data_IF_767905848054
#
_entry.id   IF_767905848054
#
_cell.length_a   1.000
_cell.length_b   1.000
_cell.length_c   1.000
_cell.angle_alpha   90.00
_cell.angle_beta   90.00
_cell.angle_gamma   90.00
#
_symmetry.space_group_name_H-M   'P 1'
#
loop_
_entity.id
_entity.type
_entity.pdbx_description
1 polymer ?
#
# COMPACT_ATOMS: atom_id res chain seq x y z
N UNK A 1 -15.96 31.04 5.51
CA UNK A 1 -15.00 30.51 6.22
C UNK A 1 -14.00 30.41 5.62
N UNK A 2 -12.68 30.98 5.50
CA UNK A 2 -11.35 31.25 5.42
C UNK A 2 -10.83 29.82 5.12
N UNK A 3 -11.09 29.41 4.34
CA UNK A 3 -10.10 27.55 3.94
C UNK A 3 -8.95 27.60 5.31
N UNK A 4 -8.04 28.36 4.84
CA UNK A 4 -6.56 28.45 5.53
C UNK A 4 -6.18 28.36 6.93
N UNK A 5 -7.54 28.19 7.90
CA UNK A 5 -7.35 27.78 8.98
C UNK A 5 -8.00 26.48 9.64
N UNK A 6 -8.45 25.65 8.38
CA UNK A 6 -8.95 24.16 9.08
C UNK A 6 -7.60 23.77 8.95
N UNK A 7 -7.77 22.78 9.93
CA UNK A 7 -6.44 21.68 10.75
C UNK A 7 -7.71 20.67 10.77
N UNK A 8 -6.76 19.55 9.90
CA UNK A 8 -7.32 18.15 9.36
C UNK A 8 -6.34 17.34 10.08
N UNK A 9 -7.39 15.90 9.81
CA UNK A 9 -6.48 14.56 9.93
C UNK A 9 -6.65 13.91 9.23
N UNK A 10 -6.35 12.91 8.33
CA UNK A 10 -6.37 11.65 7.77
C UNK A 10 -6.25 10.78 8.27
N UNK A 11 -7.63 9.91 8.41
CA UNK A 11 -7.29 8.63 9.41
C UNK A 11 -8.06 7.43 8.27
N UNK A 12 -7.30 6.01 8.75
CA UNK A 12 -8.27 4.94 7.78
C UNK A 12 -9.20 4.81 8.41
N UNK A 13 -10.30 4.04 8.54
CA UNK A 13 -11.57 3.28 8.89
C UNK A 13 -11.31 2.85 9.63
N UNK A 14 -10.27 2.12 10.41
CA UNK A 14 -10.31 1.41 12.11
C UNK A 14 -9.49 2.35 12.52
N UNK A 15 -9.65 3.44 12.20
CA UNK A 15 -9.10 4.68 13.50
C UNK A 15 -7.58 4.40 13.99
N UNK A 16 -6.89 3.49 13.77
CA UNK A 16 -5.53 3.16 14.10
C UNK A 16 -4.81 3.15 13.37
N UNK A 17 -3.61 4.42 13.67
CA UNK A 17 -2.14 4.71 12.87
C UNK A 17 -1.16 4.62 13.69
N UNK A 18 -0.25 3.77 13.64
CA UNK A 18 1.17 3.18 14.14
C UNK A 18 1.14 2.85 15.83
N UNK A 19 0.03 1.71 15.69
CA UNK A 19 -0.43 1.50 17.04
C UNK A 19 -1.32 2.53 17.90
N UNK A 20 -1.58 3.42 17.49
CA UNK A 20 -2.25 4.43 18.27
C UNK A 20 -3.81 4.09 17.70
N UNK A 21 -5.05 4.43 18.24
CA UNK A 21 -6.31 4.79 17.92
C UNK A 21 -6.84 5.46 18.69
N UNK A 22 -7.72 6.23 17.56
CA UNK A 22 -7.97 7.77 17.90
C UNK A 22 -9.71 7.83 18.44
N UNK A 23 -9.99 8.54 18.28
CA UNK A 23 -11.66 8.19 19.54
C UNK A 23 -11.98 9.71 18.72
N UNK A 24 -13.33 10.26 18.52
CA UNK A 24 -14.07 11.71 18.37
C UNK A 24 -14.12 11.74 20.18
N UNK A 25 -13.54 13.30 19.88
CA UNK A 25 -13.18 14.29 20.94
C UNK A 25 -11.82 14.04 21.42
N UNK A 26 -11.14 13.98 22.82
CA UNK A 26 -9.53 14.57 23.07
C UNK A 26 -9.04 12.89 22.97
N UNK A 27 -8.07 12.97 22.65
CA UNK A 27 -6.87 12.37 22.32
C UNK A 27 -6.08 12.79 22.55
N UNK A 28 -4.93 11.93 23.51
CA UNK A 28 -3.61 12.41 24.37
C UNK A 28 -2.69 11.21 23.95
N UNK A 29 -1.59 11.74 23.46
CA UNK A 29 0.01 10.62 22.83
C UNK A 29 0.03 9.69 24.48
N UNK A 30 0.24 8.43 24.04
CA UNK A 30 0.34 7.25 25.08
C UNK A 30 1.51 7.00 25.30
N UNK A 31 3.00 8.24 24.36
CA UNK A 31 3.73 7.67 24.33
C UNK A 31 4.80 8.85 25.11
N UNK A 32 6.27 9.45 25.25
CA UNK A 32 6.75 10.96 25.36
C UNK A 32 6.41 11.66 23.77
N UNK A 33 5.86 12.97 24.53
CA UNK A 33 6.39 13.29 23.11
C UNK A 33 8.03 13.96 22.44
N UNK A 34 8.05 13.46 21.04
CA UNK A 34 9.32 13.75 20.58
C UNK A 34 9.07 14.85 19.69
N UNK A 35 10.04 16.40 20.35
CA UNK A 35 10.21 17.39 19.41
C UNK A 35 10.99 17.57 18.20
N UNK A 36 12.45 16.86 18.03
CA UNK A 36 13.17 16.14 17.02
C UNK A 36 12.73 15.61 15.64
N UNK A 37 13.66 15.83 14.69
CA UNK A 37 12.95 14.99 13.25
C UNK A 37 11.74 14.87 13.05
N UNK A 38 12.17 14.01 11.58
CA UNK A 38 11.02 14.07 10.51
C UNK A 38 10.46 12.74 10.92
N UNK A 39 9.04 12.73 10.65
CA UNK A 39 8.59 11.28 10.73
C UNK A 39 9.24 10.11 11.50
N UNK A 40 8.95 10.89 12.93
CA UNK A 40 8.77 10.28 13.96
C UNK A 40 8.25 9.02 14.77
N UNK A 41 8.25 8.70 15.40
CA UNK A 41 7.03 8.33 16.75
C UNK A 41 7.06 9.22 17.68
N UNK A 42 6.26 9.61 18.73
CA UNK A 42 6.01 10.17 19.81
C UNK A 42 5.27 11.45 19.48
N UNK A 43 4.33 11.64 18.32
CA UNK A 43 3.22 12.44 18.18
C UNK A 43 1.79 12.48 17.51
N UNK A 44 1.12 13.51 17.41
CA UNK A 44 -0.40 12.70 16.86
C UNK A 44 0.10 13.98 16.01
N UNK A 45 -0.10 13.21 14.73
CA UNK A 45 -0.33 14.24 13.06
C UNK A 45 -0.89 14.96 13.14
N UNK A 46 -1.25 16.08 12.49
CA UNK A 46 -2.53 16.87 11.38
C UNK A 46 -1.71 17.54 10.74
N UNK A 47 -2.41 18.28 9.80
CA UNK A 47 -2.13 19.58 8.84
C UNK A 47 -2.98 20.50 8.66
N UNK A 48 -2.90 21.23 7.92
CA UNK A 48 -4.36 22.51 7.33
C UNK A 48 -4.33 21.93 6.12
N UNK A 49 -5.74 21.85 5.99
CA UNK A 49 -6.28 20.86 4.49
C UNK A 49 -6.00 21.87 3.31
N UNK A 50 -5.69 23.15 3.17
CA UNK A 50 -4.67 23.49 1.62
C UNK A 50 -3.33 22.32 1.53
N UNK A 51 -2.92 21.02 2.46
CA UNK A 51 -2.16 20.18 2.25
C UNK A 51 -2.39 19.22 2.21
N UNK A 52 -4.10 18.62 2.03
CA UNK A 52 -4.58 17.65 1.83
C UNK A 52 -3.72 16.45 0.68
N UNK A 53 -3.71 17.57 -0.78
CA UNK A 53 -2.91 16.76 -1.71
C UNK A 53 -1.94 15.59 -1.41
N UNK A 54 -1.07 15.94 -0.38
CA UNK A 54 -0.17 14.81 0.03
C UNK A 54 -0.64 13.94 1.24
N UNK A 55 -1.90 14.10 1.47
CA UNK A 55 -2.28 12.55 2.55
C UNK A 55 -3.40 12.07 2.02
N UNK A 56 -3.85 12.29 0.72
CA UNK A 56 -5.50 11.56 0.33
C UNK A 56 -5.03 9.96 0.32
N UNK A 57 -3.91 9.47 -0.11
CA UNK A 57 -3.32 8.12 0.20
C UNK A 57 -3.21 7.43 1.61
N UNK A 58 -3.81 8.23 2.70
CA UNK A 58 -3.13 7.72 4.21
C UNK A 58 -4.27 7.68 4.89
N UNK A 59 -5.66 7.30 4.41
CA UNK A 59 -6.71 7.05 4.87
C UNK A 59 -7.87 7.65 4.17
N UNK A 60 -9.15 7.12 4.21
CA UNK A 60 -10.47 7.00 3.67
C UNK A 60 -11.14 8.21 4.41
N UNK A 61 -11.05 8.70 5.71
CA UNK A 61 -11.65 9.46 6.41
C UNK A 61 -10.60 10.94 6.39
N UNK A 62 -11.49 12.31 6.29
CA UNK A 62 -10.96 13.53 6.49
C UNK A 62 -11.21 13.73 7.86
N UNK A 63 -10.85 14.15 9.14
CA UNK A 63 -11.36 14.64 10.14
C UNK A 63 -10.80 15.98 10.47
N UNK A 64 -12.19 16.64 10.83
CA UNK A 64 -11.88 18.02 11.37
C UNK A 64 -10.98 17.94 12.40
N UNK A 65 -10.22 18.79 13.12
CA UNK A 65 -9.20 18.41 14.45
C UNK A 65 -9.08 20.18 14.93
N UNK A 66 -9.21 20.19 16.19
CA UNK A 66 -9.18 21.25 17.16
C UNK A 66 -7.42 21.30 18.17
N UNK A 67 -6.35 21.37 18.22
CA UNK A 67 -5.62 21.52 19.42
C UNK A 67 -5.72 22.60 20.64
N UNK A 68 -5.78 21.76 21.67
CA UNK A 68 -6.05 22.08 22.71
C UNK A 68 -4.97 23.06 23.50
N UNK A 69 -5.05 24.46 23.81
CA UNK A 69 -3.73 25.53 24.95
C UNK A 69 -2.93 25.16 24.98
N UNK A 70 -3.11 23.91 25.97
CA UNK A 70 -1.71 23.11 26.48
C UNK A 70 -1.09 22.08 26.56
N UNK A 71 -1.73 22.00 24.74
CA UNK A 71 -0.61 20.78 24.09
C UNK A 71 0.74 21.05 23.61
N UNK A 72 1.62 20.85 23.79
CA UNK A 72 2.83 20.70 23.22
C UNK A 72 2.14 20.33 21.61
N UNK A 73 3.12 21.46 20.29
CA UNK A 73 3.15 21.00 18.96
C UNK A 73 4.23 21.76 18.70
N UNK A 74 4.62 20.80 17.63
CA UNK A 74 6.18 21.31 16.81
C UNK A 74 5.51 21.01 15.40
N UNK A 75 5.74 21.69 14.55
CA UNK A 75 6.21 21.51 13.00
C UNK A 75 7.13 20.85 12.76
N UNK A 76 6.50 19.89 11.31
CA UNK A 76 7.54 18.78 11.24
C UNK A 76 8.63 19.12 10.43
N UNK A 77 9.94 19.05 10.56
CA UNK A 77 10.59 19.85 9.37
C UNK A 77 10.95 19.14 8.12
N UNK A 78 9.83 18.14 7.81
CA UNK A 78 9.70 17.59 6.51
C UNK A 78 9.40 18.44 5.43
N UNK A 79 10.37 18.64 4.30
CA UNK A 79 9.97 19.26 3.19
C UNK A 79 9.99 19.27 2.00
N UNK A 80 9.07 18.01 2.36
CA UNK A 80 8.02 17.69 1.06
C UNK A 80 6.59 17.60 1.67
N UNK A 81 6.51 17.93 2.61
CA UNK A 81 5.01 17.68 3.43
C UNK A 81 4.82 18.94 4.25
N UNK A 82 3.84 19.69 4.39
CA UNK A 82 3.43 20.25 5.28
C UNK A 82 2.51 19.72 6.83
N UNK A 83 3.74 19.00 7.62
CA UNK A 83 2.62 18.92 8.79
C UNK A 83 2.78 19.29 9.93
N UNK A 84 2.44 19.07 11.34
CA UNK A 84 2.55 19.49 13.10
C UNK A 84 2.35 18.27 13.72
N UNK A 85 3.01 18.12 14.89
CA UNK A 85 2.45 17.17 15.68
C UNK A 85 2.31 17.18 16.92
N UNK A 86 1.34 16.93 17.67
CA UNK A 86 1.30 17.26 19.11
C UNK A 86 1.29 16.17 20.18
N UNK A 87 1.03 16.22 21.57
CA UNK A 87 0.96 15.42 22.35
C UNK A 87 -1.02 15.39 22.69
N UNK A 88 -1.57 16.22 22.65
CA UNK A 88 -2.62 16.82 22.03
C UNK A 88 -3.76 16.77 21.38
N UNK A 89 -4.53 15.96 20.83
CA UNK A 89 -5.58 16.62 19.57
C UNK A 89 -7.07 16.32 19.85
N UNK A 90 -7.75 17.16 19.54
CA UNK A 90 -9.39 16.61 19.56
C UNK A 90 -10.10 16.73 18.11
N UNK A 91 -10.40 15.23 17.97
CA UNK A 91 -10.60 15.47 16.93
C UNK A 91 -12.29 15.41 16.85
N UNK A 92 -13.07 16.36 15.78
CA UNK A 92 -14.20 16.92 15.93
C UNK A 92 -14.96 16.39 14.84
N UNK A 93 -14.99 16.15 13.83
CA UNK A 93 -15.95 16.07 12.84
C UNK A 93 -15.44 15.05 11.32
N UNK A 94 -16.21 13.98 11.29
CA UNK A 94 -15.94 12.75 10.51
C UNK A 94 -16.28 12.95 9.12
N UNK A 95 -15.41 12.92 7.90
CA UNK A 95 -15.90 12.90 6.87
C UNK A 95 -15.51 11.98 5.58
N UNK A 96 -16.53 10.98 4.56
CA UNK A 96 -16.14 10.40 3.69
C UNK A 96 -14.99 11.07 3.22
N UNK A 97 -13.58 10.78 2.79
CA UNK A 97 -12.24 11.40 1.77
C UNK A 97 -12.96 11.64 0.39
N UNK A 98 -13.32 9.69 0.03
CA UNK A 98 -13.52 9.95 -1.34
C UNK A 98 -15.32 9.93 -1.33
N UNK A 99 -15.95 11.12 -0.81
CA UNK A 99 -17.33 11.64 -1.31
C UNK A 99 -17.62 13.11 -2.28
N UNK A 100 -18.22 12.92 -3.31
CA UNK A 100 -18.88 14.68 -3.84
C UNK A 100 -18.86 15.71 -2.70
N UNK A 101 -20.05 15.62 -1.71
CA UNK A 101 -19.80 16.34 -0.84
C UNK A 101 -19.10 16.84 0.14
N UNK A 102 -17.89 15.53 0.56
CA UNK A 102 -16.89 16.23 1.35
C UNK A 102 -16.16 17.11 -0.25
N UNK A 103 -16.06 16.52 -0.85
CA UNK A 103 -15.23 17.15 -1.94
C UNK A 103 -15.53 18.86 -2.11
N UNK A 104 -16.70 18.83 -1.97
CA UNK A 104 -17.67 20.25 -2.21
C UNK A 104 -17.48 21.15 -0.92
N UNK A 105 -17.71 20.57 -0.27
CA UNK A 105 -17.79 21.09 1.66
C UNK A 105 -16.22 21.90 1.54
N UNK A 106 -15.10 20.75 1.45
CA UNK A 106 -13.69 21.81 1.94
C UNK A 106 -13.04 21.95 0.30
N UNK A 107 -14.00 21.94 -0.78
CA UNK A 107 -13.53 22.75 -1.82
C UNK A 107 -11.92 21.62 -2.06
N UNK A 108 -11.61 20.60 -2.20
CA UNK A 108 -10.71 19.90 -2.42
C UNK A 108 -10.52 19.73 -4.01
N UNK A 109 -8.78 19.80 -3.97
CA UNK A 109 -8.07 19.70 -4.99
C UNK A 109 -7.57 18.58 -5.09
N UNK A 110 -8.12 18.19 -6.37
CA UNK A 110 -8.27 16.94 -6.91
C UNK A 110 -7.18 16.43 -8.18
N UNK A 111 -5.93 16.03 -7.56
CA UNK A 111 -4.94 15.46 -7.86
C UNK A 111 -4.93 14.34 -8.45
N UNK A 112 -3.88 13.68 -9.32
CA UNK A 112 -3.42 12.13 -9.39
C UNK A 112 -3.52 11.44 -8.53
N UNK A 113 -2.98 12.18 -7.25
CA UNK A 113 -2.75 11.39 -5.39
C UNK A 113 -4.36 10.92 -5.51
N UNK A 114 -5.40 11.96 -5.85
CA UNK A 114 -6.78 11.54 -5.12
C UNK A 114 -7.08 10.51 -6.18
N UNK A 115 -7.13 10.52 -7.14
CA UNK A 115 -7.81 9.44 -8.10
C UNK A 115 -6.95 8.05 -7.97
N UNK A 116 -5.98 8.32 -7.43
CA UNK A 116 -4.65 7.05 -7.61
C UNK A 116 -5.20 6.16 -6.29
N UNK A 117 -5.54 7.34 -4.95
CA UNK A 117 -6.05 6.67 -3.67
C UNK A 117 -7.58 6.65 -3.65
N UNK A 118 -8.29 6.98 -4.32
CA UNK A 118 -9.90 6.10 -4.62
C UNK A 118 -9.95 4.87 -5.27
N UNK A 119 -8.87 4.68 -6.63
CA UNK A 119 -8.30 3.65 -6.81
C UNK A 119 -8.14 1.98 -6.19
N UNK A 120 -6.75 3.02 -4.83
CA UNK A 120 -6.24 2.36 -4.15
C UNK A 120 -6.97 1.14 -2.85
N UNK A 121 -8.37 2.54 -2.66
CA UNK A 121 -9.28 2.29 -1.54
C UNK A 121 -10.71 1.51 -1.80
N UNK A 122 -11.15 1.36 -3.63
CA UNK A 122 -11.79 1.01 -4.20
C UNK A 122 -13.28 2.20 -4.46
N UNK A 123 -13.37 2.95 -4.36
CA UNK A 123 -13.72 4.31 -4.35
C UNK A 123 -14.38 4.51 -6.20
N UNK A 124 -15.30 3.45 -6.33
CA UNK A 124 -16.05 3.88 -7.20
C UNK A 124 -16.41 4.55 -8.08
N UNK A 125 -17.78 5.28 -7.01
CA UNK A 125 -19.03 5.91 -6.74
C UNK A 125 -17.87 7.52 -7.15
N UNK A 126 -17.16 7.91 -6.32
CA UNK A 126 -16.61 9.20 -6.77
C UNK A 126 -15.50 9.26 -8.21
N UNK A 127 -14.97 8.07 -8.36
CA UNK A 127 -14.69 8.17 -9.70
C UNK A 127 -15.45 8.12 -10.41
N UNK A 128 -16.72 7.87 -11.20
CA UNK A 128 -17.72 7.96 -11.78
C UNK A 128 -18.81 9.26 -11.46
N UNK A 129 -18.53 9.72 -10.21
CA UNK A 129 -19.00 11.11 -10.43
C UNK A 129 -18.16 12.10 -11.01
N UNK A 130 -16.69 12.12 -10.66
CA UNK A 130 -15.55 12.76 -11.07
C UNK A 130 -15.42 12.16 -12.28
N UNK A 131 -16.03 11.60 -13.02
CA UNK A 131 -15.70 11.41 -15.09
C UNK A 131 -16.75 12.46 -15.27
N UNK A 132 -17.86 12.11 -14.70
CA UNK A 132 -19.34 13.21 -15.10
C UNK A 132 -19.34 14.51 -14.49
N UNK A 133 -18.08 15.01 -13.94
CA UNK A 133 -17.75 16.69 -13.45
C UNK A 133 -17.39 17.55 -14.45
N UNK A 134 -17.49 18.65 -14.15
CA UNK A 134 -16.50 19.66 -15.08
C UNK A 134 -15.13 19.65 -15.03
N UNK A 135 -14.93 18.98 -13.66
CA UNK A 135 -13.13 18.98 -13.62
C UNK A 135 -12.58 18.60 -14.00
N UNK A 136 -11.04 18.93 -14.20
CA UNK A 136 -10.49 18.07 -15.52
C UNK A 136 -9.80 17.05 -14.42
N UNK A 137 -9.59 15.74 -14.88
CA UNK A 137 -9.25 14.41 -14.72
C UNK A 137 -7.80 14.61 -14.82
N UNK A 138 -6.99 14.46 -14.16
CA UNK A 138 -5.68 13.65 -14.05
C UNK A 138 -5.44 13.04 -12.84
N UNK A 139 -4.78 12.22 -13.20
CA UNK A 139 -4.37 10.59 -13.17
C UNK A 139 -2.79 9.88 -13.79
N UNK A 140 -2.40 9.13 -13.07
CA UNK A 140 -0.90 7.89 -13.68
C UNK A 140 -1.20 6.81 -13.39
N UNK A 141 -0.48 6.11 -13.89
CA UNK A 141 0.01 5.04 -13.94
C UNK A 141 -0.81 3.78 -12.92
N UNK A 142 -0.35 4.72 -11.35
CA UNK A 142 -0.75 4.50 -10.20
C UNK A 142 -2.03 4.03 -9.99
N UNK A 143 -3.37 4.68 -10.47
CA UNK A 143 -4.51 4.09 -10.24
C UNK A 143 -5.12 2.82 -10.73
N UNK A 144 -4.63 2.22 -11.67
CA UNK A 144 -4.92 0.69 -12.00
C UNK A 144 -3.61 -0.26 -11.56
N UNK A 145 -2.07 0.36 -11.10
CA UNK A 145 -1.52 -0.52 -10.10
C UNK A 145 -1.94 -0.88 -8.46
N UNK A 146 -2.27 0.33 -7.91
CA UNK A 146 -2.86 0.21 -6.79
C UNK A 146 -3.88 -0.60 -6.64
N UNK A 147 -4.86 -0.30 -7.35
CA UNK A 147 -6.21 -1.17 -7.74
C UNK A 147 -5.87 -2.33 -7.86
N UNK A 148 -4.64 -3.15 -8.64
CA UNK A 148 -4.26 -4.24 -8.69
C UNK A 148 -3.78 -4.84 -7.42
N UNK A 149 -2.61 -4.42 -6.68
CA UNK A 149 -1.89 -4.11 -5.68
C UNK A 149 -3.16 -4.69 -4.52
N UNK A 150 -3.88 -3.94 -4.60
CA UNK A 150 -5.08 -3.70 -3.09
C UNK A 150 -6.57 -4.69 -3.55
N UNK A 151 -6.28 -5.31 -4.80
CA UNK A 151 -7.17 -6.63 -4.99
C UNK A 151 -8.72 -5.61 -5.62
N UNK A 152 -8.93 -4.12 -6.11
CA UNK A 152 -10.13 -3.77 -6.13
C UNK A 152 -10.29 -4.30 -7.66
N UNK A 153 -10.77 -5.76 -7.66
CA UNK A 153 -11.11 -5.75 -9.60
C UNK A 153 -12.24 -5.30 -10.45
N UNK A 154 -13.49 -4.34 -8.96
CA UNK A 154 -14.58 -3.83 -9.65
C UNK A 154 -14.10 -2.30 -10.10
N UNK A 155 -12.80 -1.57 -9.00
CA UNK A 155 -11.90 -0.67 -10.20
C UNK A 155 -11.49 -0.52 -11.21
N UNK A 156 -10.59 -1.71 -11.20
CA UNK A 156 -9.90 -2.50 -12.30
C UNK A 156 -11.24 -2.37 -13.87
N UNK A 157 -12.16 -2.77 -13.37
CA UNK A 157 -13.32 -3.12 -14.18
C UNK A 157 -13.90 -1.71 -14.33
N UNK A 158 -14.01 -1.07 -14.50
CA UNK A 158 -14.49 0.48 -14.20
C UNK A 158 -13.39 0.89 -15.00
N UNK A 159 -12.08 1.04 -14.65
CA UNK A 159 -11.14 1.94 -15.59
C UNK A 159 -11.39 1.06 -16.90
N UNK A 160 -11.31 -0.30 -17.14
CA UNK A 160 -11.47 -0.25 -18.55
C UNK A 160 -12.92 -0.18 -19.06
N UNK A 161 -13.65 0.09 -18.78
CA UNK A 161 -15.11 0.41 -19.23
C UNK A 161 -14.93 2.14 -19.59
N UNK A 162 -14.37 2.58 -18.98
CA UNK A 162 -14.54 4.10 -18.11
C UNK A 162 -14.24 5.45 -19.68
N UNK A 163 -13.89 4.39 -20.36
CA UNK A 163 -13.82 5.66 -21.87
C UNK A 163 -12.33 6.75 -21.55
N UNK A 164 -11.78 6.51 -20.36
CA UNK A 164 -10.33 7.22 -19.97
C UNK A 164 -9.31 6.35 -20.75
N UNK A 165 -8.39 7.03 -20.76
CA UNK A 165 -6.53 6.48 -21.50
C UNK A 165 -6.59 5.32 -20.33
N UNK A 166 -6.32 4.38 -20.61
CA UNK A 166 -5.29 3.31 -19.67
C UNK A 166 -3.94 3.70 -19.75
N UNK A 167 -3.72 3.59 -18.21
CA UNK A 167 -2.14 3.86 -17.74
C UNK A 167 -1.62 2.37 -16.57
N UNK A 168 -1.19 1.90 -17.11
CA UNK A 168 -0.29 0.63 -16.25
C UNK A 168 0.88 0.12 -16.33
N UNK A 169 1.34 0.12 -15.17
CA UNK A 169 3.03 -1.02 -15.41
C UNK A 169 3.27 -2.32 -15.19
N UNK A 170 4.14 -2.66 -15.24
CA UNK A 170 4.45 -4.39 -14.56
C UNK A 170 4.00 -4.56 -13.17
N UNK A 171 4.15 -3.11 -12.34
CA UNK A 171 3.28 -3.40 -11.23
C UNK A 171 1.89 -4.00 -11.05
N UNK A 172 1.14 -3.82 -11.96
CA UNK A 172 -0.19 -4.14 -12.02
C UNK A 172 -0.08 -6.03 -11.01
N UNK A 173 -0.04 -6.64 -11.97
CA UNK A 173 0.36 -8.37 -11.57
C UNK A 173 1.57 -8.62 -10.96
N UNK A 174 2.90 -7.58 -10.83
CA UNK A 174 3.71 -8.05 -9.99
C UNK A 174 2.91 -7.79 -8.20
N UNK A 175 2.35 -6.46 -8.01
CA UNK A 175 1.88 -6.19 -6.78
C UNK A 175 0.66 -7.58 -6.15
N UNK A 176 -0.03 -7.31 -7.23
CA UNK A 176 -1.14 -8.51 -7.34
C UNK A 176 -0.64 -10.14 -6.83
N UNK A 177 0.86 -10.32 -7.36
CA UNK A 177 0.79 -11.54 -6.82
C UNK A 177 1.39 -11.36 -5.27
N UNK A 178 2.28 -10.42 -5.47
CA UNK A 178 3.02 -10.27 -3.75
C UNK A 178 2.18 -10.01 -2.74
N UNK A 179 0.83 -10.03 -2.87
CA UNK A 179 -0.19 -9.94 -2.00
C UNK A 179 -1.64 -10.88 -2.08
N UNK A 180 -0.84 -11.96 -2.86
CA UNK A 180 -2.19 -13.07 -2.75
C UNK A 180 -3.45 -13.19 -3.74
N UNK A 181 -3.36 -11.95 -4.56
CA UNK A 181 -4.40 -11.81 -5.17
C UNK A 181 -4.85 -12.36 -6.74
N UNK A 182 -4.98 -13.83 -6.68
CA UNK A 182 -5.07 -14.74 -7.85
C UNK A 182 -6.60 -13.69 -8.44
N UNK A 183 -7.81 -13.64 -8.08
CA UNK A 183 -8.68 -12.86 -8.57
C UNK A 183 -8.11 -12.04 -9.27
N UNK A 184 -7.59 -10.85 -9.07
CA UNK A 184 -6.73 -9.67 -10.06
C UNK A 184 -5.68 -10.48 -10.99
N UNK A 185 -4.92 -11.33 -10.76
CA UNK A 185 -3.82 -12.02 -12.02
C UNK A 185 -4.90 -12.82 -12.90
N UNK A 186 -6.28 -13.63 -12.26
CA UNK A 186 -7.14 -13.87 -13.48
C UNK A 186 -8.17 -13.15 -13.88
N UNK A 187 -8.52 -12.26 -13.56
CA UNK A 187 -8.90 -11.20 -14.20
C UNK A 187 -7.93 -9.77 -15.23
N UNK A 188 -6.80 -9.81 -14.71
CA UNK A 188 -6.15 -9.10 -15.83
C UNK A 188 -5.37 -10.67 -16.59
N UNK A 189 -5.62 -11.85 -16.76
CA UNK A 189 -5.07 -13.21 -17.63
C UNK A 189 -6.88 -12.48 -18.83
N UNK A 190 -7.76 -12.51 -18.84
CA UNK A 190 -9.05 -12.60 -19.11
C UNK A 190 -9.40 -10.98 -19.30
N UNK A 191 -8.85 -9.98 -19.04
CA UNK A 191 -9.28 -8.28 -19.84
C UNK A 191 -9.41 -8.28 -20.92
N UNK A 192 -8.61 -8.89 -21.44
CA UNK A 192 -8.00 -8.09 -23.13
C UNK A 192 -6.55 -7.47 -22.92
N UNK A 193 -6.82 -7.24 -22.06
CA UNK A 193 -5.68 -5.76 -22.19
C UNK A 193 -4.11 -6.20 -22.62
N UNK A 194 -3.00 -5.91 -22.69
CA UNK A 194 -1.70 -6.55 -22.92
C UNK A 194 -1.44 -6.65 -21.13
N UNK A 195 -0.33 -7.63 -21.02
CA UNK A 195 -0.09 -8.45 -20.18
C UNK A 195 1.40 -7.71 -19.50
N UNK A 196 1.34 -7.12 -18.20
CA UNK A 196 2.48 -6.49 -17.95
C UNK A 196 2.86 -7.16 -16.94
N UNK A 197 4.06 -7.79 -16.52
CA UNK A 197 4.75 -8.33 -14.96
C UNK A 197 6.13 -8.36 -15.82
N UNK A 198 7.14 -8.77 -14.09
CA UNK A 198 8.11 -8.94 -14.48
C UNK A 198 8.51 -10.33 -13.89
N UNK A 199 9.89 -10.54 -12.83
CA UNK A 199 10.30 -11.65 -12.26
C UNK A 199 9.80 -11.17 -11.00
N UNK A 200 10.05 -10.00 -10.51
CA UNK A 200 9.42 -9.19 -9.32
C UNK A 200 7.67 -10.45 -8.82
N UNK A 201 6.69 -10.56 -9.87
CA UNK A 201 5.61 -11.36 -9.71
C UNK A 201 6.17 -12.69 -8.73
N UNK A 202 6.61 -13.35 -9.31
CA UNK A 202 7.05 -14.78 -8.73
C UNK A 202 7.19 -14.82 -7.73
N UNK A 203 8.96 -13.66 -7.36
CA UNK A 203 10.09 -13.56 -6.33
C UNK A 203 8.97 -12.55 -5.13
N UNK A 204 8.25 -12.00 -5.56
CA UNK A 204 6.97 -11.23 -4.15
C UNK A 204 6.22 -12.28 -3.93
N UNK A 205 5.61 -13.24 -4.67
CA UNK A 205 4.78 -14.32 -4.01
C UNK A 205 5.17 -15.42 -3.21
N UNK A 206 6.57 -15.24 -3.71
CA UNK A 206 7.29 -16.26 -3.06
C UNK A 206 7.87 -15.60 -1.35
N UNK A 207 8.33 -14.47 -1.71
CA UNK A 207 8.50 -13.83 0.07
C UNK A 207 7.72 -13.62 0.76
N UNK A 208 6.37 -13.48 -0.31
CA UNK A 208 4.74 -13.13 0.58
C UNK A 208 4.43 -14.36 1.13
N UNK A 209 4.61 -15.83 0.74
CA UNK A 209 3.86 -16.90 1.43
C UNK A 209 3.02 -17.41 0.42
N UNK A 210 2.80 -16.69 -0.59
CA UNK A 210 1.82 -16.72 -1.64
C UNK A 210 1.67 -18.27 -2.70
N UNK A 211 1.63 -19.43 -2.02
CA UNK A 211 2.00 -20.81 -2.78
C UNK A 211 0.61 -20.83 -3.53
N UNK A 212 -0.41 -20.25 -3.53
CA UNK A 212 -1.68 -20.49 -4.24
C UNK A 212 -1.27 -19.69 -6.32
N UNK A 213 -0.68 -18.36 -5.40
CA UNK A 213 -0.29 -17.39 -6.79
C UNK A 213 0.67 -18.31 -7.26
N UNK A 214 1.39 -18.81 -6.78
CA UNK A 214 2.71 -19.59 -7.51
C UNK A 214 2.33 -20.80 -8.63
N UNK A 215 1.41 -21.82 -7.77
CA UNK A 215 0.63 -22.66 -8.40
C UNK A 215 -0.28 -21.71 -9.47
N UNK A 216 -0.86 -20.88 -9.09
CA UNK A 216 -1.45 -20.11 -10.54
C UNK A 216 -0.89 -19.57 -11.56
N UNK A 217 0.24 -18.91 -11.38
CA UNK A 217 1.39 -19.03 -12.19
C UNK A 217 1.63 -20.36 -12.74
N UNK A 218 2.00 -21.26 -12.46
CA UNK A 218 2.26 -22.45 -12.57
C UNK A 218 1.53 -23.16 -13.43
N UNK A 219 0.06 -23.14 -13.21
CA UNK A 219 -0.72 -23.32 -14.35
C UNK A 219 -1.50 -22.34 -15.41
N UNK A 220 -0.86 -21.03 -15.31
CA UNK A 220 -1.70 -20.13 -16.17
C UNK A 220 -1.53 -20.06 -17.62
N UNK A 221 -0.08 -20.72 -17.96
CA UNK A 221 0.22 -20.98 -19.43
C UNK A 221 0.80 -19.42 -20.03
N UNK A 222 1.44 -18.42 -18.82
CA UNK A 222 2.21 -17.57 -18.91
C UNK A 222 3.67 -17.64 -18.79
N UNK A 223 4.61 -17.25 -19.71
CA UNK A 223 6.16 -17.40 -19.25
C UNK A 223 6.39 -17.16 -17.92
N UNK A 224 7.15 -17.93 -17.35
CA UNK A 224 7.41 -18.04 -15.98
C UNK A 224 8.29 -17.62 -15.65
N UNK A 225 8.88 -15.90 -15.16
CA UNK A 225 10.00 -15.34 -14.94
C UNK A 225 10.60 -15.25 -13.86
N UNK A 226 11.67 -15.51 -12.76
CA UNK A 226 11.86 -15.61 -11.32
C UNK A 226 13.46 -15.74 -11.83
N UNK A 227 14.23 -14.95 -10.69
CA UNK A 227 15.55 -15.10 -10.27
C UNK A 227 15.94 -16.07 -9.12
N UNK A 228 17.33 -16.14 -8.95
CA UNK A 228 17.28 -16.80 -7.35
C UNK A 228 16.89 -15.81 -5.92
N UNK A 229 16.33 -14.28 -6.52
CA UNK A 229 15.63 -13.79 -5.63
C UNK A 229 14.34 -14.21 -4.98
N UNK A 230 13.92 -15.55 -5.94
CA UNK A 230 12.56 -15.88 -5.25
C UNK A 230 12.97 -17.21 -3.70
N UNK A 231 13.76 -17.57 -4.15
CA UNK A 231 14.29 -18.14 -2.91
C UNK A 231 14.95 -17.85 -1.78
N UNK A 232 15.60 -16.35 -2.02
CA UNK A 232 16.48 -15.43 -1.36
C UNK A 232 15.38 -15.14 -0.33
N UNK A 233 13.90 -14.54 -0.56
CA UNK A 233 13.26 -13.69 -0.14
C UNK A 233 12.36 -14.85 0.74
N UNK A 234 12.00 -15.75 0.22
CA UNK A 234 11.17 -16.88 0.82
C UNK A 234 11.91 -17.09 1.77
N UNK A 235 13.49 -17.23 1.78
CA UNK A 235 14.35 -17.47 3.37
C UNK A 235 14.23 -16.68 3.98
N UNK A 236 14.53 -15.37 3.55
CA UNK A 236 14.73 -14.24 4.49
C UNK A 236 12.94 -13.87 5.10
N UNK A 237 12.30 -14.73 4.94
CA UNK A 237 10.82 -14.14 5.23
C UNK A 237 10.19 -15.27 5.75
N UNK A 238 11.18 -16.49 6.40
CA UNK A 238 10.86 -17.32 6.81
C UNK A 238 9.95 -18.23 6.34
N UNK A 239 10.05 -18.53 5.23
CA UNK A 239 8.97 -19.10 4.14
C UNK A 239 9.15 -20.86 3.97
N UNK A 240 8.78 -21.35 5.17
CA UNK A 240 9.68 -23.09 4.89
C UNK A 240 8.79 -23.68 3.90
N UNK A 241 7.57 -23.39 3.61
CA UNK A 241 6.02 -23.76 3.10
C UNK A 241 6.30 -23.63 1.38
N UNK A 242 6.86 -22.30 1.30
CA UNK A 242 7.23 -21.79 -0.07
C UNK A 242 8.32 -22.51 -0.87
N UNK A 243 9.46 -22.60 0.30
CA UNK A 243 10.81 -23.20 -0.05
C UNK A 243 10.50 -24.76 -0.71
N UNK A 244 9.51 -25.49 0.50
CA UNK A 244 9.21 -27.09 -0.10
C UNK A 244 8.76 -26.80 -0.89
N UNK A 245 7.62 -26.12 -1.69
CA UNK A 245 6.73 -25.78 -2.84
C UNK A 245 7.70 -25.44 -4.12
N UNK A 246 8.28 -24.90 -3.84
CA UNK A 246 9.92 -24.37 -5.05
C UNK A 246 10.68 -26.01 -5.29
N UNK A 247 10.90 -27.04 -4.34
CA UNK A 247 11.73 -27.97 -4.25
C UNK A 247 10.67 -29.03 -5.00
N UNK A 248 9.54 -29.01 -4.70
CA UNK A 248 8.77 -30.12 -5.69
C UNK A 248 7.80 -29.76 -6.55
N UNK A 249 8.13 -28.29 -7.40
CA UNK A 249 7.72 -27.78 -8.30
C UNK A 249 7.66 -28.27 -9.13
N UNK A 250 8.64 -28.88 -9.60
CA UNK A 250 9.53 -29.15 -10.83
C UNK A 250 10.10 -27.89 -11.51
N UNK A 251 10.52 -27.07 -10.82
CA UNK A 251 10.63 -25.92 -11.37
C UNK A 251 12.47 -25.57 -11.40
N UNK A 252 13.16 -25.00 -11.94
CA UNK A 252 14.43 -24.71 -11.70
C UNK A 252 14.72 -24.21 -10.69
N UNK A 253 15.35 -24.87 -9.32
CA UNK A 253 16.35 -24.11 -8.34
C UNK A 253 17.18 -23.28 -8.43
N UNK A 254 17.26 -22.04 -8.29
CA UNK A 254 17.49 -20.45 -8.84
C UNK A 254 17.63 -20.11 -7.06
N UNK A 255 18.61 -19.94 -6.44
CA UNK A 255 19.18 -18.91 -5.39
C UNK A 255 20.23 -18.78 -4.75
N UNK A 256 20.86 -17.68 -4.28
CA UNK A 256 22.18 -16.94 -3.82
C UNK A 256 23.16 -17.76 -3.20
N UNK A 257 24.26 -16.84 -2.66
CA UNK A 257 24.79 -17.05 -1.88
C UNK A 257 24.62 -16.55 -0.93
N UNK A 258 23.47 -15.69 -0.90
CA UNK A 258 22.84 -14.77 -0.03
C UNK A 258 21.83 -15.57 0.64
N UNK A 259 21.19 -16.22 0.60
CA UNK A 259 20.24 -16.85 0.73
C UNK A 259 20.29 -17.14 2.35
N UNK A 260 21.10 -17.89 2.78
CA UNK A 260 21.63 -18.44 4.51
C UNK A 260 21.76 -16.97 5.07
N UNK A 261 22.05 -15.81 4.47
CA UNK A 261 22.46 -14.56 5.51
C UNK A 261 21.02 -14.03 5.41
N UNK A 262 20.12 -14.42 4.46
CA UNK A 262 19.27 -13.92 4.68
C UNK A 262 17.63 -14.42 5.62
N UNK A 263 18.23 -15.64 5.88
CA UNK A 263 17.29 -16.23 6.34
C UNK A 263 18.10 -15.74 7.98
N UNK A 264 19.29 -15.45 7.98
CA UNK A 264 19.89 -15.60 9.56
C UNK A 264 20.19 -14.04 9.89
N UNK A 265 19.59 -13.09 8.73
CA UNK A 265 19.15 -11.46 9.41
C UNK A 265 17.79 -11.74 9.38
N UNK A 266 16.92 -12.36 9.18
CA UNK A 266 15.65 -12.80 9.33
C UNK A 266 15.78 -13.01 10.75
N UNK A 267 16.51 -13.55 11.20
CA UNK A 267 16.46 -14.75 12.38
C UNK A 267 15.76 -16.06 12.24
N UNK A 268 15.77 -16.64 11.55
CA UNK A 268 14.51 -17.32 10.60
C UNK A 268 15.43 -18.81 10.90
N UNK A 269 15.67 -19.53 12.08
CA UNK A 269 16.99 -20.89 12.50
C UNK A 269 15.93 -21.67 12.05
N UNK A 270 14.70 -22.22 11.70
CA UNK A 270 13.99 -23.43 11.23
C UNK A 270 14.35 -22.91 9.58
N UNK A 271 14.42 -22.10 8.91
CA UNK A 271 14.80 -22.04 7.34
C UNK A 271 16.29 -22.46 7.49
N UNK A 272 17.51 -22.12 8.35
CA UNK A 272 18.35 -22.28 8.42
C UNK A 272 18.62 -24.02 8.55
N UNK A 273 17.29 -24.82 9.51
CA UNK A 273 17.73 -26.26 9.30
C UNK A 273 17.01 -26.76 8.35
N UNK A 274 16.04 -26.02 7.23
CA UNK A 274 15.69 -26.66 6.51
C UNK A 274 16.63 -26.38 5.56
N UNK A 275 17.67 -25.52 4.99
CA UNK A 275 18.16 -25.67 3.85
C UNK A 275 19.62 -26.47 4.33
N UNK A 276 19.37 -26.85 5.75
CA UNK A 276 20.23 -27.80 5.73
C UNK A 276 19.83 -29.74 5.46
N UNK A 277 18.91 -29.78 5.78
CA UNK A 277 18.15 -30.90 5.47
C UNK A 277 17.84 -31.29 4.14
N UNK A 278 17.42 -29.74 3.33
CA UNK A 278 17.44 -30.06 2.09
C UNK A 278 17.59 -30.92 1.32
N UNK A 279 19.33 -31.20 1.04
CA UNK A 279 20.05 -31.98 0.58
C UNK A 279 20.59 -30.89 -0.78
N UNK A 280 20.34 -29.66 -0.81
CA UNK A 280 20.70 -28.52 -1.98
C UNK A 280 22.31 -28.40 -1.81
N UNK A 281 23.16 -28.15 -2.47
CA UNK A 281 24.34 -27.69 -1.73
C UNK A 281 24.47 -26.05 -1.51
N UNK A 282 24.72 -26.19 -0.26
CA UNK A 282 25.37 -24.66 0.16
C UNK A 282 26.32 -24.30 -0.12
N UNK A 283 26.39 -22.99 -0.37
CA UNK A 283 27.43 -22.46 -0.91
C UNK A 283 27.72 -21.51 0.09
N UNK A 284 28.43 -21.72 0.99
CA UNK A 284 29.24 -21.09 1.94
C UNK A 284 30.52 -20.10 1.46
N UNK A 285 30.49 -18.75 2.33
CA UNK A 285 32.10 -18.22 1.88
C UNK A 285 32.91 -18.32 3.29
#
# INVERSE_FOLDING_TARGET
MNSGDTLIKIIRSDKCHNGFTYKIGLNILDKPFEPKGSCVPGGLYYTNIDNIPDYYGYGELLVTVRIPDDAQVVQDPCIHSKKWRTDKIILCEEYPLFDPETIKKFNLKITPNYIDSASMYGHIDVLEWLKNSELQLAYSNYAMDLASEFGHINVLEWWKNSGLQLEYSMSVMDCASGNGHINVLEWWKNSGLPLKYSDKALEWASGGGHINVLEWWKNSGLPLKYSDRALDLASGNGRIDVLEWWKNSGLPLKYSEDTLDCASGGGHINVLEWWKNSGLPLKYF
#
